data_IF_188423773302
#
_entry.id   IF_188423773302
#
_cell.length_a   1.000
_cell.length_b   1.000
_cell.length_c   1.000
_cell.angle_alpha   90.00
_cell.angle_beta   90.00
_cell.angle_gamma   90.00
#
_symmetry.space_group_name_H-M   'P 1'
#
loop_
_entity.id
_entity.type
_entity.pdbx_description
1 polymer ?
#
# COMPACT_ATOMS: atom_id res chain seq x y z
N UNK A 1 -12.46 -2.86 9.93
CA UNK A 1 -13.67 -1.58 8.86
C UNK A 1 -13.04 -1.27 7.91
N UNK A 2 -11.51 -0.44 7.71
CA UNK A 2 -10.72 0.16 6.61
C UNK A 2 -10.84 -1.19 5.41
N UNK A 3 -10.26 -2.25 5.74
CA UNK A 3 -9.96 -3.36 4.57
C UNK A 3 -11.46 -3.76 4.08
N UNK A 4 -12.54 -3.77 4.72
CA UNK A 4 -13.46 -4.38 4.51
C UNK A 4 -14.07 -2.94 3.21
N UNK A 5 -14.09 -1.79 3.68
CA UNK A 5 -14.58 -0.08 2.40
C UNK A 5 -13.51 -0.61 1.10
N UNK A 6 -12.24 -0.59 1.49
CA UNK A 6 -11.32 -1.19 0.37
C UNK A 6 -11.78 -2.03 -1.00
N UNK A 7 -11.80 -3.46 0.18
CA UNK A 7 -12.24 -4.71 -0.55
C UNK A 7 -13.31 -4.48 -1.36
N UNK A 8 -14.33 -3.27 -0.71
CA UNK A 8 -15.79 -3.67 -1.49
C UNK A 8 -15.94 -2.72 -2.45
N UNK A 9 -14.70 -1.68 -2.55
CA UNK A 9 -14.94 -0.68 -3.86
C UNK A 9 -14.10 -1.70 -4.89
N UNK A 10 -12.97 -2.51 -4.84
CA UNK A 10 -12.27 -2.67 -5.62
C UNK A 10 -13.10 -3.77 -6.21
N UNK A 11 -13.46 -5.18 -5.56
CA UNK A 11 -14.26 -6.38 -6.13
C UNK A 11 -15.18 -5.95 -6.86
N UNK A 12 -16.04 -4.73 -7.31
CA UNK A 12 -16.95 -4.37 -8.31
C UNK A 12 -16.47 -4.72 -9.49
N UNK A 13 -14.95 -4.06 -9.83
CA UNK A 13 -14.50 -4.17 -11.07
C UNK A 13 -13.28 -5.21 -11.51
N UNK A 14 -12.38 -6.06 -10.19
CA UNK A 14 -11.84 -6.91 -10.06
C UNK A 14 -11.64 -8.16 -9.78
N UNK A 15 -11.10 -9.16 -10.27
CA UNK A 15 -11.43 -10.60 -9.88
C UNK A 15 -11.00 -10.64 -8.15
N UNK A 16 -11.85 -11.24 -7.40
CA UNK A 16 -12.23 -11.40 -5.91
C UNK A 16 -10.30 -11.49 -5.46
N UNK A 17 -10.18 -12.89 -5.73
CA UNK A 17 -8.78 -13.76 -5.82
C UNK A 17 -7.69 -12.52 -5.78
N UNK A 18 -7.61 -11.76 -6.58
CA UNK A 18 -6.51 -10.49 -6.86
C UNK A 18 -6.85 -9.20 -5.44
N UNK A 19 -7.86 -9.21 -5.98
CA UNK A 19 -8.13 -7.79 -4.49
C UNK A 19 -8.16 -8.23 -3.26
N UNK A 20 -7.98 -9.80 -2.98
CA UNK A 20 -7.63 -10.22 -1.70
C UNK A 20 -6.21 -10.68 -1.48
N UNK A 21 -5.48 -11.01 -2.35
CA UNK A 21 -3.99 -10.90 -1.90
C UNK A 21 -3.30 -9.63 -2.13
N UNK A 22 -3.90 -8.81 -2.65
CA UNK A 22 -3.33 -7.11 -2.75
C UNK A 22 -3.56 -6.34 -1.44
N UNK A 23 -4.59 -7.27 -0.95
CA UNK A 23 -5.04 -6.39 0.39
C UNK A 23 -4.22 -7.07 1.55
N UNK A 24 -3.93 -8.13 1.27
CA UNK A 24 -3.63 -9.07 2.30
C UNK A 24 -1.81 -8.75 2.35
N UNK A 25 -1.23 -8.40 1.43
CA UNK A 25 0.00 -8.25 0.87
C UNK A 25 0.28 -6.81 1.41
N UNK A 26 -0.42 -5.98 1.45
CA UNK A 26 -0.36 -4.39 1.63
C UNK A 26 -0.50 -4.30 3.03
N UNK A 27 -1.59 -4.87 3.94
CA UNK A 27 -1.79 -5.02 5.12
C UNK A 27 -0.30 -5.96 6.16
N UNK A 28 0.02 -6.83 5.69
CA UNK A 28 0.77 -7.24 5.98
C UNK A 28 2.51 -6.34 5.83
N UNK A 29 2.33 -6.17 4.66
CA UNK A 29 3.71 -4.88 4.76
C UNK A 29 4.05 -3.87 5.88
N UNK A 30 2.37 -3.24 5.97
CA UNK A 30 2.25 -2.59 7.24
C UNK A 30 2.66 -2.73 8.47
N UNK A 31 2.48 -4.39 8.58
CA UNK A 31 2.45 -4.87 9.95
C UNK A 31 4.35 -4.95 10.18
N UNK A 32 5.11 -5.37 9.11
CA UNK A 32 6.25 -5.38 8.78
C UNK A 32 7.07 -4.36 9.05
N UNK A 33 6.80 -3.80 8.50
CA UNK A 33 7.09 -2.05 8.55
C UNK A 33 7.16 -1.29 10.03
N UNK A 34 5.80 -1.62 11.15
CA UNK A 34 5.75 -1.54 12.52
C UNK A 34 6.87 -1.83 13.20
N UNK A 35 7.05 -3.29 12.48
CA UNK A 35 8.42 -3.97 13.53
C UNK A 35 9.69 -3.49 12.91
N UNK A 36 10.00 -2.84 12.21
CA UNK A 36 11.17 -2.21 11.44
C UNK A 36 11.73 -3.38 10.69
N UNK A 37 11.00 -4.43 10.33
CA UNK A 37 11.95 -5.80 9.76
C UNK A 37 11.70 -5.81 8.17
N UNK A 38 12.59 -5.16 7.91
CA UNK A 38 13.14 -4.71 6.47
C UNK A 38 12.77 -5.80 5.32
N UNK A 39 13.68 -6.99 6.14
CA UNK A 39 13.77 -7.78 4.74
C UNK A 39 12.14 -8.50 4.74
N UNK A 40 11.35 -9.09 5.75
CA UNK A 40 10.13 -9.24 5.55
C UNK A 40 9.23 -7.96 4.97
N UNK A 41 9.27 -7.11 4.66
CA UNK A 41 8.87 -5.73 4.67
C UNK A 41 9.30 -6.06 2.73
N UNK A 42 10.26 -6.27 2.51
CA UNK A 42 10.79 -6.34 1.60
C UNK A 42 10.28 -7.41 0.60
N UNK A 43 9.91 -8.35 1.18
CA UNK A 43 8.83 -10.03 0.75
C UNK A 43 7.87 -9.88 0.56
N UNK A 44 6.92 -8.95 1.34
CA UNK A 44 5.45 -8.39 1.46
C UNK A 44 5.23 -7.45 0.17
N UNK A 45 6.21 -6.47 0.12
CA UNK A 45 6.40 -5.63 -1.19
C UNK A 45 6.25 -6.29 -2.46
N UNK A 46 7.00 -7.38 -2.40
CA UNK A 46 7.36 -7.94 -3.66
C UNK A 46 5.88 -8.61 -4.01
N UNK A 47 4.99 -9.25 -3.41
CA UNK A 47 4.50 -9.99 -3.45
C UNK A 47 3.03 -8.96 -3.97
N UNK A 48 3.14 -7.77 -3.22
CA UNK A 48 2.15 -6.59 -3.55
C UNK A 48 2.63 -6.14 -5.07
N UNK A 49 3.47 -6.33 -5.30
CA UNK A 49 4.27 -5.64 -7.06
C UNK A 49 3.37 -6.62 -7.74
N UNK A 50 3.51 -7.89 -7.63
CA UNK A 50 3.10 -8.97 -8.43
C UNK A 50 1.08 -9.12 -8.36
N UNK A 51 0.99 -8.91 -7.62
CA UNK A 51 -0.65 -8.72 -7.26
C UNK A 51 -1.18 -7.84 -8.16
N UNK A 52 -0.35 -6.22 -8.22
CA UNK A 52 -0.40 -5.09 -8.84
C UNK A 52 -0.57 -5.31 -10.20
N UNK A 53 0.59 -6.31 -10.70
CA UNK A 53 0.90 -6.82 -12.46
C UNK A 53 -0.45 -7.49 -12.62
N UNK A 54 -0.95 -8.44 -11.90
CA UNK A 54 -1.86 -8.80 -12.66
C UNK A 54 -3.24 -8.47 -12.44
N UNK A 55 -3.27 -7.18 -11.35
CA UNK A 55 -4.59 -6.49 -11.27
C UNK A 55 -4.72 -5.77 -13.08
N UNK A 56 -3.30 -5.02 -12.65
CA UNK A 56 -2.95 -4.21 -14.67
C UNK A 56 -3.26 -4.78 -15.27
N UNK A 57 -2.75 -6.07 -15.80
CA UNK A 57 -3.05 -7.00 -17.02
C UNK A 57 -4.75 -7.11 -16.91
N UNK A 58 -4.89 -7.55 -15.48
CA UNK A 58 -6.74 -7.87 -16.14
C UNK A 58 -7.51 -6.46 -16.35
N UNK A 59 -6.76 -5.11 -15.80
CA UNK A 59 -7.16 -4.09 -16.17
C UNK A 59 -7.40 -3.85 -17.41
N UNK A 60 -6.20 -3.89 -18.16
CA UNK A 60 -5.77 -3.42 -19.53
C UNK A 60 -6.07 -4.44 -20.43
N UNK A 61 -6.40 -6.21 -20.42
CA UNK A 61 -6.69 -6.76 -20.92
C UNK A 61 -7.59 -7.91 -21.16
N UNK A 62 -8.76 -7.37 -19.59
CA UNK A 62 -9.41 -8.87 -18.64
C UNK A 62 -9.25 -10.30 -18.88
N UNK A 63 -7.68 -10.27 -18.63
CA UNK A 63 -7.02 -11.72 -18.75
C UNK A 63 -5.70 -11.11 -17.72
N UNK A 64 -5.46 -12.20 -16.30
CA UNK A 64 -4.25 -12.07 -15.94
C UNK A 64 -2.90 -13.71 -15.59
N UNK A 65 -2.39 -13.71 -15.33
CA UNK A 65 -1.33 -14.84 -15.20
C UNK A 65 -2.19 -15.48 -14.00
N UNK A 66 -2.89 -16.67 -13.65
CA UNK A 66 -3.31 -17.14 -12.98
C UNK A 66 -2.43 -17.55 -11.66
N UNK A 67 -2.87 -17.20 -9.57
CA UNK A 67 -1.53 -17.73 -9.20
C UNK A 67 -0.54 -18.89 -9.24
N UNK A 68 -1.06 -19.75 -9.52
CA UNK A 68 -0.89 -20.92 -9.88
C UNK A 68 0.56 -20.96 -10.90
N UNK A 69 0.73 -19.87 -11.53
CA UNK A 69 1.26 -19.77 -12.73
C UNK A 69 2.67 -18.69 -12.03
N UNK A 70 3.80 -19.37 -12.01
CA UNK A 70 4.84 -17.59 -12.34
C UNK A 70 4.82 -16.44 -13.46
N UNK A 71 4.67 -15.36 -12.97
CA UNK A 71 4.70 -14.03 -13.41
C UNK A 71 6.20 -14.30 -14.67
N UNK A 72 5.93 -12.90 -15.56
CA UNK A 72 6.95 -13.43 -16.46
C UNK A 72 7.24 -12.19 -15.58
N UNK A 73 9.29 -12.36 -16.24
CA UNK A 73 10.07 -11.08 -15.51
C UNK A 73 9.84 -9.43 -15.59
N UNK A 74 9.48 -9.18 -14.21
CA UNK A 74 8.87 -7.20 -14.53
C UNK A 74 9.95 -6.88 -14.86
N UNK A 75 10.27 -6.27 -16.51
CA UNK A 75 11.18 -5.54 -17.16
C UNK A 75 10.76 -4.58 -18.17
N UNK A 76 11.11 -3.63 -18.81
CA UNK A 76 10.92 -2.91 -19.43
C UNK A 76 9.87 -3.22 -20.96
N UNK A 77 9.58 -4.41 -21.29
CA UNK A 77 9.32 -5.08 -22.00
C UNK A 77 7.38 -4.95 -21.90
N UNK A 78 7.54 -5.71 -20.29
CA UNK A 78 6.23 -5.69 -19.44
C UNK A 78 5.63 -3.76 -19.69
N UNK A 79 6.37 -3.35 -19.14
CA UNK A 79 6.33 -1.74 -19.00
C UNK A 79 5.61 -1.22 -20.46
N UNK A 80 6.10 -1.82 -21.42
CA UNK A 80 6.25 -0.97 -22.96
C UNK A 80 4.56 -1.66 -23.21
N UNK A 81 4.40 -2.92 -22.80
CA UNK A 81 3.15 -4.09 -23.32
C UNK A 81 2.00 -2.75 -22.60
N UNK A 82 1.98 -2.36 -21.24
CA UNK A 82 0.86 -1.74 -20.72
C UNK A 82 0.81 -0.19 -21.54
N UNK A 83 2.16 0.29 -21.41
CA UNK A 83 1.94 1.66 -22.12
C UNK A 83 1.06 2.05 -23.44
N UNK A 84 1.97 0.66 -24.54
CA UNK A 84 0.99 0.64 -25.54
C UNK A 84 -0.78 -0.02 -25.95
N UNK A 85 -1.10 0.12 -24.50
CA UNK A 85 -2.37 -0.26 -24.82
C UNK A 85 -3.44 0.73 -24.88
N UNK A 86 -4.29 0.83 -25.46
CA UNK A 86 -5.34 1.93 -26.17
C UNK A 86 -5.08 2.98 -25.12
N UNK A 87 -5.66 4.07 -25.90
CA UNK A 87 -5.48 5.29 -25.43
C UNK A 87 -6.73 5.70 -24.20
N UNK A 88 -7.75 5.07 -24.89
CA UNK A 88 -8.89 5.04 -23.62
C UNK A 88 -8.95 4.46 -22.83
N UNK A 89 -8.17 3.74 -22.26
CA UNK A 89 -7.86 3.44 -20.71
C UNK A 89 -6.90 4.06 -20.20
N UNK A 90 -7.21 4.65 -18.99
CA UNK A 90 -6.56 5.88 -18.11
C UNK A 90 -5.09 5.98 -18.42
N UNK A 91 -4.59 6.80 -18.09
CA UNK A 91 -3.19 6.17 -18.01
C UNK A 91 -3.02 6.51 -16.66
N UNK A 92 -3.01 5.93 -15.60
CA UNK A 92 -2.69 5.91 -14.11
C UNK A 92 -2.62 4.56 -14.23
N UNK A 93 -3.54 3.71 -15.32
CA UNK A 93 -2.97 1.95 -15.34
C UNK A 93 -2.44 2.04 -16.09
N UNK A 94 -1.58 2.60 -17.26
CA UNK A 94 -1.06 2.18 -18.15
C UNK A 94 0.55 2.50 -17.94
N UNK A 95 0.33 3.30 -17.73
CA UNK A 95 1.96 4.71 -17.11
C UNK A 95 2.42 4.49 -15.68
N UNK A 96 1.46 5.44 -15.08
CA UNK A 96 1.51 5.73 -13.71
C UNK A 96 2.07 4.69 -12.37
N UNK A 97 1.02 3.58 -12.86
CA UNK A 97 1.16 3.04 -11.28
C UNK A 97 1.93 1.75 -12.13
N UNK A 98 2.36 1.50 -13.41
CA UNK A 98 3.28 0.95 -13.61
C UNK A 98 4.88 1.09 -13.66
N UNK A 99 5.07 2.47 -13.69
CA UNK A 99 6.75 3.01 -13.83
C UNK A 99 6.40 2.97 -11.98
N UNK A 100 5.77 3.37 -11.00
CA UNK A 100 5.95 3.38 -9.96
C UNK A 100 5.94 1.89 -9.32
N UNK A 101 5.50 0.77 -9.75
CA UNK A 101 6.18 -0.51 -9.39
C UNK A 101 7.37 -0.97 -10.05
N UNK A 102 7.55 -0.24 -11.31
CA UNK A 102 9.06 -0.71 -11.60
C UNK A 102 10.24 0.23 -10.76
N UNK A 103 9.73 0.73 -10.21
CA UNK A 103 10.91 1.47 -9.29
C UNK A 103 10.70 1.18 -8.36
N UNK A 104 9.80 0.11 -7.51
CA UNK A 104 9.60 -0.50 -6.43
C UNK A 104 10.13 -1.73 -6.35
N UNK A 105 10.23 -2.59 -7.45
CA UNK A 105 10.71 -3.39 -7.76
C UNK A 105 12.53 -3.43 -8.05
N UNK A 106 12.79 -2.19 -8.93
CA UNK A 106 14.10 -1.90 -8.34
C UNK A 106 14.73 -2.11 -7.33
N UNK A 107 14.06 -0.73 -6.62
CA UNK A 107 14.63 -0.94 -5.28
C UNK A 107 14.64 -2.22 -4.32
N UNK A 108 13.77 -2.84 -4.36
CA UNK A 108 13.74 -4.27 -3.62
C UNK A 108 14.69 -4.97 -3.69
N UNK A 109 14.86 -5.04 -5.20
CA UNK A 109 15.88 -6.24 -5.90
C UNK A 109 17.44 -5.87 -5.52
N UNK A 110 17.74 -4.25 -5.54
CA UNK A 110 18.97 -3.81 -5.22
C UNK A 110 19.83 -3.57 -3.87
N UNK A 111 18.26 -3.34 -3.21
CA UNK A 111 18.85 -2.85 -1.46
C UNK A 111 18.85 -4.15 -1.13
N UNK A 112 19.19 -5.77 -1.06
CA UNK A 112 19.29 -6.44 -0.33
C UNK A 112 17.86 -7.10 0.19
N UNK A 113 17.04 -6.43 0.10
CA UNK A 113 16.16 -6.46 0.32
C UNK A 113 15.17 -8.35 0.68
N UNK A 114 15.79 -9.05 -0.83
CA UNK A 114 15.68 -10.48 -0.74
C UNK A 114 16.93 -11.01 -0.98
N UNK A 115 17.95 -10.39 -1.41
CA UNK A 115 19.32 -11.59 -1.67
C UNK A 115 20.41 -10.85 -0.94
N UNK A 116 21.59 -10.89 -0.48
CA UNK A 116 22.61 -10.56 0.12
C UNK A 116 23.90 -9.66 -1.10
N UNK A 117 22.98 -7.87 -0.67
CA UNK A 117 23.69 -7.14 -1.43
C UNK A 117 24.53 -6.19 -0.72
N UNK A 118 25.30 -5.55 -1.11
CA UNK A 118 26.30 -4.86 -0.16
C UNK A 118 25.81 -3.66 0.40
N UNK A 119 24.64 -3.64 -0.54
CA UNK A 119 23.50 -2.37 0.76
C UNK A 119 22.39 -3.06 1.37
N UNK A 120 22.48 -2.95 2.74
CA UNK A 120 21.63 -3.33 3.85
C UNK A 120 20.30 -2.77 3.18
N UNK A 121 19.32 -2.70 3.62
CA UNK A 121 18.17 -2.06 3.47
C UNK A 121 17.58 -1.19 4.60
N UNK A 122 17.16 -0.13 4.46
CA UNK A 122 17.34 0.67 5.84
C UNK A 122 15.56 1.25 5.98
N UNK A 123 15.34 2.12 6.70
CA UNK A 123 13.98 3.20 7.09
C UNK A 123 13.79 3.61 6.03
N UNK A 124 14.93 4.33 5.23
CA UNK A 124 14.71 5.10 3.92
C UNK A 124 13.59 4.65 3.05
N UNK A 125 14.32 4.00 2.24
CA UNK A 125 13.91 2.52 1.45
C UNK A 125 12.72 1.96 1.80
N UNK A 126 12.71 1.42 3.20
CA UNK A 126 11.30 0.87 3.30
C UNK A 126 10.20 1.78 3.67
N UNK A 127 10.68 2.96 3.88
CA UNK A 127 9.64 4.29 3.99
C UNK A 127 8.96 4.87 2.51
N UNK A 128 10.15 4.66 1.49
CA UNK A 128 9.64 5.62 0.13
C UNK A 128 8.61 4.09 -0.75
N UNK A 129 9.28 2.73 -0.49
CA UNK A 129 8.54 1.56 -0.82
C UNK A 129 6.83 1.87 0.25
N UNK A 130 6.57 2.41 0.99
CA UNK A 130 5.56 1.95 1.90
C UNK A 130 4.69 3.53 1.23
N UNK A 131 4.99 4.64 0.94
CA UNK A 131 4.56 5.38 0.55
C UNK A 131 4.16 5.11 -0.97
N UNK A 132 5.04 4.63 -2.14
CA UNK A 132 4.21 4.12 -3.34
C UNK A 132 3.19 3.04 -3.16
N UNK A 133 3.08 2.33 -2.30
CA UNK A 133 1.90 1.34 -2.52
C UNK A 133 0.58 2.11 -0.80
N UNK A 134 1.23 2.75 -0.52
CA UNK A 134 -0.10 4.09 0.08
C UNK A 134 -0.62 4.89 -1.53
N UNK A 135 0.19 5.38 -2.25
CA UNK A 135 -0.13 6.40 -3.06
C UNK A 135 -1.19 5.15 -4.18
N UNK A 136 -0.68 3.59 -4.27
CA UNK A 136 -1.40 2.99 -5.54
C UNK A 136 -2.71 2.44 -5.00
N UNK A 137 -2.77 2.23 -3.84
CA UNK A 137 -4.33 1.87 -3.01
C UNK A 137 -4.69 3.03 -3.16
N UNK A 138 -4.69 3.99 -2.69
CA UNK A 138 -5.35 5.48 -2.66
C UNK A 138 -6.17 5.56 -4.11
N UNK A 139 -4.93 5.60 -5.45
CA UNK A 139 -5.28 5.78 -6.80
C UNK A 139 -6.38 4.78 -7.00
N UNK A 140 -6.16 3.34 -6.67
CA UNK A 140 -6.93 2.13 -7.20
C UNK A 140 -8.15 2.99 -6.23
N UNK A 141 -8.39 3.41 -5.23
CA UNK A 141 -9.89 3.37 -4.74
C UNK A 141 -10.16 5.04 -5.73
N UNK A 142 -9.58 5.88 -5.39
CA UNK A 142 -10.18 6.92 -6.45
C UNK A 142 -10.63 6.74 -7.91
N UNK A 143 -10.06 5.26 -8.51
CA UNK A 143 -10.23 5.28 -9.76
C UNK A 143 -11.44 4.41 -9.97
N UNK A 144 -11.90 3.94 -8.45
CA UNK A 144 -12.95 2.21 -8.69
C UNK A 144 -14.26 2.94 -7.72
N UNK A 145 -13.95 3.81 -7.12
CA UNK A 145 -15.13 4.24 -6.26
C UNK A 145 -16.50 5.29 -6.72
N UNK A 146 -17.35 4.54 -6.27
CA UNK A 146 -18.95 4.56 -6.52
C UNK A 146 -19.46 5.74 -5.61
N UNK A 147 -18.52 6.19 -4.73
CA UNK A 147 -18.33 6.81 -3.45
C UNK A 147 -18.89 8.09 -3.65
N UNK A 148 -19.00 9.09 -3.06
CA UNK A 148 -19.04 10.43 -2.76
C UNK A 148 -17.77 11.05 -2.73
N UNK A 149 -17.34 11.96 -2.92
CA UNK A 149 -16.18 12.57 -3.13
C UNK A 149 -15.68 13.04 -1.71
N UNK A 150 -16.28 13.30 -1.05
CA UNK A 150 -16.34 13.12 0.75
C UNK A 150 -15.58 11.99 0.86
N UNK A 151 -16.82 11.00 0.97
CA UNK A 151 -16.63 9.70 1.53
C UNK A 151 -15.13 8.73 0.84
N UNK A 152 -14.81 8.96 -0.47
CA UNK A 152 -13.63 8.73 -1.31
C UNK A 152 -12.88 9.25 -0.20
N UNK A 153 -12.37 10.58 -0.31
CA UNK A 153 -11.34 11.10 0.18
C UNK A 153 -10.96 10.84 1.90
N UNK A 154 -12.51 10.06 2.38
CA UNK A 154 -11.89 9.96 4.13
C UNK A 154 -11.08 8.33 3.99
N UNK A 155 -11.71 7.49 3.61
CA UNK A 155 -11.11 6.13 3.17
C UNK A 155 -9.58 6.48 2.38
N UNK A 156 -9.31 7.31 1.82
CA UNK A 156 -7.90 7.68 0.72
C UNK A 156 -7.09 8.06 2.43
N UNK A 157 -7.45 9.18 3.22
CA UNK A 157 -7.11 9.69 4.28
C UNK A 157 -6.67 8.88 5.18
N UNK A 158 -7.47 7.74 5.79
CA UNK A 158 -7.15 6.55 6.04
C UNK A 158 -6.02 5.58 5.97
N UNK A 159 -6.29 5.43 4.31
CA UNK A 159 -5.10 4.55 3.66
C UNK A 159 -3.43 5.30 3.74
N UNK A 160 -3.43 6.51 3.26
CA UNK A 160 -2.16 7.69 3.66
C UNK A 160 -2.28 8.16 4.78
N UNK A 161 -2.60 7.90 6.45
CA UNK A 161 -1.91 7.87 7.13
C UNK A 161 -0.85 7.51 7.60
N UNK A 162 -0.15 8.65 8.30
CA UNK A 162 0.94 8.97 8.67
C UNK A 162 1.45 7.12 9.94
N UNK A 163 2.46 6.80 10.03
CA UNK A 163 2.58 5.94 10.65
C UNK A 163 3.64 6.57 11.71
N UNK A 164 3.06 6.32 13.02
CA UNK A 164 3.96 7.08 14.08
C UNK A 164 4.77 5.91 15.01
N UNK A 165 6.01 6.25 15.03
CA UNK A 165 6.71 4.69 15.10
C UNK A 165 6.25 4.63 17.10
N UNK A 166 5.92 5.29 17.69
CA UNK A 166 5.72 5.57 19.14
C UNK A 166 4.18 5.09 19.44
N UNK A 167 3.21 5.44 18.50
CA UNK A 167 2.04 5.08 18.48
C UNK A 167 1.29 3.49 18.06
N UNK A 168 1.46 2.83 19.14
CA UNK A 168 1.03 1.13 19.24
C UNK A 168 -0.95 1.17 18.70
N UNK A 169 -1.06 0.49 17.81
CA UNK A 169 -2.59 -0.06 17.83
C UNK A 169 -2.64 -1.52 18.19
N UNK A 170 -3.60 -1.78 18.44
CA UNK A 170 -4.50 -2.62 18.89
C UNK A 170 -6.21 -3.31 18.85
N UNK A 171 -6.88 -3.32 18.12
CA UNK A 171 -7.91 -3.37 18.07
C UNK A 171 -8.78 -2.12 17.99
N UNK A 172 -8.28 -1.35 17.25
CA UNK A 172 -8.87 0.33 17.44
C UNK A 172 -8.39 0.83 18.85
N UNK A 173 -7.63 0.47 19.27
CA UNK A 173 -7.40 1.25 20.56
C UNK A 173 -5.49 1.48 20.21
N UNK A 174 -5.28 2.64 20.22
CA UNK A 174 -4.03 3.25 19.99
C UNK A 174 -3.05 3.81 21.08
N UNK A 175 -2.19 3.20 21.81
CA UNK A 175 -1.13 3.45 22.71
C UNK A 175 0.34 4.25 22.51
N UNK A 176 0.32 5.14 23.34
CA UNK A 176 2.20 5.92 22.97
C UNK A 176 2.71 4.94 24.07
N UNK A 177 3.70 4.60 23.48
CA UNK A 177 5.08 3.23 24.04
C UNK A 177 5.90 4.26 24.61
N UNK A 178 5.79 5.35 24.99
CA UNK A 178 7.12 5.89 25.94
C UNK A 178 6.69 6.02 26.93
N UNK A 179 7.38 5.48 27.77
CA UNK A 179 7.13 5.71 29.05
C UNK A 179 7.29 7.12 30.35
N UNK A 180 7.94 8.09 29.23
CA UNK A 180 8.44 9.82 29.51
C UNK A 180 7.60 10.75 29.16
N UNK A 181 6.55 10.27 28.81
CA UNK A 181 5.67 11.83 27.72
C UNK A 181 4.49 11.83 28.73
N UNK A 182 4.37 13.21 29.39
CA UNK A 182 3.36 13.68 30.02
C UNK A 182 1.96 13.76 29.24
N UNK A 183 0.86 13.80 29.61
CA UNK A 183 -0.62 14.17 29.05
C UNK A 183 -0.64 14.86 27.85
N UNK A 184 0.01 15.81 28.02
CA UNK A 184 -0.02 16.89 27.05
C UNK A 184 0.52 16.40 25.96
N UNK A 185 1.83 16.17 26.06
CA UNK A 185 3.06 15.22 25.20
C UNK A 185 1.91 14.08 24.41
N UNK A 186 1.15 13.60 24.85
CA UNK A 186 0.54 12.02 24.39
C UNK A 186 -0.65 12.84 23.30
N UNK A 187 -1.54 13.76 23.60
CA UNK A 187 -2.21 14.32 23.35
C UNK A 187 -2.07 15.14 22.14
N UNK A 188 -0.93 16.05 21.98
CA UNK A 188 -0.60 16.44 20.84
C UNK A 188 0.21 15.21 20.11
N UNK A 189 1.03 14.42 20.24
CA UNK A 189 1.18 13.22 19.33
C UNK A 189 -0.16 12.10 18.44
N UNK A 190 -1.08 11.99 19.32
CA UNK A 190 -2.40 11.59 18.80
C UNK A 190 -2.94 12.79 18.05
N UNK A 191 -3.05 13.82 18.32
CA UNK A 191 -3.92 15.31 17.21
C UNK A 191 -2.56 15.30 16.08
N UNK A 192 -1.40 15.07 15.95
CA UNK A 192 -0.62 14.80 14.96
C UNK A 192 -0.67 13.43 14.09
N UNK A 193 -1.11 12.73 14.42
CA UNK A 193 -1.30 11.32 13.56
C UNK A 193 -2.84 11.32 13.37
N UNK A 194 -3.99 12.26 14.14
CA UNK A 194 -5.31 11.94 13.47
C UNK A 194 -6.29 12.87 12.87
N UNK A 195 -5.23 14.24 12.76
CA UNK A 195 -5.67 15.51 12.64
C UNK A 195 -6.66 16.32 13.21
N UNK A 196 -8.00 15.74 13.62
CA UNK A 196 -9.20 15.84 14.60
C UNK A 196 -9.57 14.43 16.03
N UNK A 197 -9.36 14.49 16.74
CA UNK A 197 -10.02 13.47 17.51
C UNK A 197 -10.98 14.37 18.80
N UNK A 198 -12.46 13.66 19.14
CA UNK A 198 -12.58 13.90 20.05
C UNK A 198 -12.64 13.64 21.47
N UNK A 199 -13.21 14.70 22.48
CA UNK A 199 -12.55 14.30 23.88
C UNK A 199 -12.57 13.19 24.57
N UNK A 200 -13.67 12.49 24.03
CA UNK A 200 -14.31 10.95 23.97
C UNK A 200 -13.36 10.44 23.67
N UNK A 201 -12.69 10.01 22.82
CA UNK A 201 -11.63 9.43 22.25
C UNK A 201 -10.59 9.56 22.79
N UNK A 202 -9.94 10.77 23.25
CA UNK A 202 -8.85 10.72 24.08
C UNK A 202 -8.84 10.37 25.29
N UNK A 203 -10.19 9.91 26.06
CA UNK A 203 -10.66 9.31 27.53
C UNK A 203 -10.12 8.05 27.64
N UNK A 204 -10.79 6.84 26.01
CA UNK A 204 -10.67 5.24 26.26
C UNK A 204 -9.06 4.93 26.05
#
# INVERSE_FOLDING_TARGET
MINNAIYNILIQKYPQEIVKNLLENYFASLNEFRKNNWKYFGNEVGQFIEDCERLIDYQLTNQYTQFNKKLPIFDNNILLKWENCSSSFDETYRILIPRILFSMNCIRNKRGMIHRNHIIPNKMDALLLLNNMKWIIAELIRLNSNLSFDDTNDIINLVTEKEIDIIWEIDGKSRILSKNKNCKDQILFFLYKYNKLSIENLLE
#
